data_IF_674282146236
#
_entry.id   IF_674282146236
#
_cell.length_a   1.000
_cell.length_b   1.000
_cell.length_c   1.000
_cell.angle_alpha   90.00
_cell.angle_beta   90.00
_cell.angle_gamma   90.00
#
_symmetry.space_group_name_H-M   'P 1'
#
loop_
_entity.id
_entity.type
_entity.pdbx_description
1 polymer ?
#
# COMPACT_ATOMS: atom_id res chain seq x y z
N UNK A 1 -21.77 0.32 -11.61
CA UNK A 1 -22.64 1.93 -10.90
C UNK A 1 -22.86 2.70 -11.67
N UNK A 2 -22.51 2.71 -13.26
CA UNK A 2 -23.55 3.55 -13.92
C UNK A 2 -24.87 3.57 -14.02
N UNK A 3 -24.79 2.12 -13.13
CA UNK A 3 -26.94 1.90 -13.42
C UNK A 3 -27.52 1.76 -12.20
N UNK A 4 -26.53 1.87 -11.33
CA UNK A 4 -27.20 1.99 -9.95
C UNK A 4 -26.07 2.77 -8.95
N UNK A 5 -26.35 4.26 -8.77
CA UNK A 5 -25.22 5.07 -8.03
C UNK A 5 -25.22 4.53 -6.37
N UNK A 6 -26.48 4.07 -5.76
CA UNK A 6 -26.58 4.04 -4.46
C UNK A 6 -26.37 2.72 -3.91
N UNK A 7 -26.56 1.55 -4.78
CA UNK A 7 -26.27 -0.07 -4.79
C UNK A 7 -27.54 -0.50 -4.38
N UNK A 8 -28.38 0.51 -4.01
CA UNK A 8 -30.21 0.00 -3.52
C UNK A 8 -31.00 -1.18 -4.33
N UNK A 9 -30.60 -1.16 -5.45
CA UNK A 9 -31.33 -1.48 -6.05
C UNK A 9 -31.06 -3.34 -6.01
N UNK A 10 -29.36 -3.12 -6.34
CA UNK A 10 -29.24 -4.65 -5.83
C UNK A 10 -29.56 -5.44 -4.67
N UNK A 11 -30.05 -5.19 -3.58
CA UNK A 11 -31.07 -5.68 -2.25
C UNK A 11 -32.27 -5.86 -3.08
N UNK A 12 -33.08 -5.51 -3.42
CA UNK A 12 -34.04 -6.13 -4.44
C UNK A 12 -34.05 -6.30 -5.08
N UNK A 13 -33.38 -6.86 -6.06
CA UNK A 13 -33.48 -8.10 -7.12
C UNK A 13 -33.19 -9.24 -6.93
N UNK A 14 -33.75 -10.13 -7.66
CA UNK A 14 -33.90 -11.51 -7.94
C UNK A 14 -32.31 -12.10 -8.23
N UNK A 15 -31.61 -13.65 -8.32
CA UNK A 15 -30.39 -13.45 -9.05
C UNK A 15 -30.68 -13.32 -10.57
N UNK A 16 -32.05 -13.66 -11.20
CA UNK A 16 -32.19 -13.21 -12.74
C UNK A 16 -32.21 -11.94 -13.02
N UNK A 17 -33.04 -10.93 -12.23
CA UNK A 17 -32.87 -9.79 -12.53
C UNK A 17 -31.49 -8.84 -12.47
N UNK A 18 -30.69 -9.27 -11.26
CA UNK A 18 -29.10 -9.11 -10.87
C UNK A 18 -28.47 -9.34 -12.82
N UNK A 19 -29.06 -10.28 -13.08
CA UNK A 19 -27.87 -10.96 -14.31
C UNK A 19 -28.17 -10.34 -15.28
N UNK A 20 -29.48 -10.03 -15.58
CA UNK A 20 -30.34 -8.78 -16.51
C UNK A 20 -29.43 -7.64 -16.41
N UNK A 21 -29.45 -6.48 -14.95
CA UNK A 21 -29.10 -5.36 -14.72
C UNK A 21 -27.93 -5.34 -14.75
N UNK A 22 -27.31 -6.46 -14.32
CA UNK A 22 -25.51 -5.84 -14.35
C UNK A 22 -24.90 -6.41 -15.17
N UNK A 23 -25.71 -6.93 -15.92
CA UNK A 23 -24.64 -8.18 -17.35
C UNK A 23 -24.07 -9.05 -16.60
N UNK A 24 -24.38 -10.01 -15.26
CA UNK A 24 -23.72 -10.56 -14.56
C UNK A 24 -24.10 -12.33 -15.72
N UNK A 25 -23.35 -13.37 -15.49
CA UNK A 25 -23.50 -14.33 -15.18
C UNK A 25 -24.08 -14.63 -14.37
N UNK A 26 -25.22 -15.61 -14.61
CA UNK A 26 -26.07 -16.43 -13.81
C UNK A 26 -25.49 -17.27 -12.15
N UNK A 27 -24.60 -17.80 -12.36
CA UNK A 27 -23.68 -17.90 -11.72
C UNK A 27 -22.83 -17.03 -10.42
N UNK A 28 -22.21 -16.18 -11.41
CA UNK A 28 -22.27 -14.29 -10.23
C UNK A 28 -23.22 -13.96 -9.57
N UNK A 29 -24.47 -13.75 -10.56
CA UNK A 29 -25.47 -13.32 -9.93
C UNK A 29 -26.12 -13.85 -8.69
N UNK A 30 -26.55 -15.24 -8.63
CA UNK A 30 -25.92 -15.89 -7.56
C UNK A 30 -25.73 -15.77 -6.64
N UNK A 31 -24.38 -15.74 -6.61
CA UNK A 31 -22.96 -15.48 -5.70
C UNK A 31 -23.49 -14.18 -4.87
N UNK A 32 -23.79 -13.28 -6.11
CA UNK A 32 -23.94 -11.46 -5.37
C UNK A 32 -24.75 -11.62 -4.53
N UNK A 33 -26.58 -12.34 -4.95
CA UNK A 33 -27.51 -12.40 -4.04
C UNK A 33 -27.39 -13.00 -2.89
N UNK A 34 -26.22 -14.38 -2.87
CA UNK A 34 -26.18 -14.77 -1.52
C UNK A 34 -25.30 -14.07 -0.58
N UNK A 35 -24.59 -13.37 -0.98
CA UNK A 35 -23.91 -12.37 -0.16
C UNK A 35 -25.09 -11.01 0.45
N UNK A 36 -25.26 -10.60 -0.58
CA UNK A 36 -26.40 -9.50 -0.39
C UNK A 36 -27.51 -9.99 1.27
N UNK A 37 -27.52 -11.02 1.20
CA UNK A 37 -28.63 -11.67 1.79
C UNK A 37 -28.58 -12.74 2.95
N UNK A 38 -26.68 -12.26 3.25
CA UNK A 38 -26.32 -13.25 4.34
C UNK A 38 -26.40 -12.61 5.43
N UNK A 39 -27.22 -13.04 6.07
CA UNK A 39 -27.18 -12.28 7.73
C UNK A 39 -25.92 -12.39 8.50
N UNK A 40 -24.92 -13.13 8.87
CA UNK A 40 -23.93 -13.88 9.40
C UNK A 40 -22.91 -12.70 8.73
N UNK A 41 -22.76 -12.58 7.25
CA UNK A 41 -21.75 -11.48 6.49
C UNK A 41 -22.27 -9.94 7.17
N UNK A 42 -23.72 -9.50 7.34
CA UNK A 42 -23.98 -8.44 7.59
C UNK A 42 -23.31 -8.24 8.75
N UNK A 43 -23.78 -9.03 10.21
CA UNK A 43 -23.03 -8.78 11.10
C UNK A 43 -21.61 -9.08 11.49
N UNK A 44 -20.94 -9.96 10.97
CA UNK A 44 -19.23 -9.87 10.78
C UNK A 44 -18.56 -8.23 10.08
N UNK A 45 -19.79 -7.49 9.25
CA UNK A 45 -19.66 -6.07 8.65
C UNK A 45 -20.02 -5.06 9.56
N UNK A 46 -20.96 -5.54 10.60
CA UNK A 46 -21.25 -4.50 11.69
C UNK A 46 -19.99 -4.68 12.90
N UNK A 47 -19.76 -5.43 12.89
CA UNK A 47 -18.43 -5.70 14.16
C UNK A 47 -17.18 -4.87 13.34
N UNK A 48 -17.03 -5.17 12.73
CA UNK A 48 -15.73 -4.76 11.53
C UNK A 48 -15.63 -3.48 11.60
N UNK A 49 -16.90 -2.97 11.24
CA UNK A 49 -17.03 -1.04 11.76
C UNK A 49 -17.01 -0.91 13.20
N UNK A 50 -16.99 -1.90 14.23
CA UNK A 50 -16.46 -1.07 15.47
C UNK A 50 -15.36 -1.16 16.15
N UNK A 51 -14.88 -2.07 15.04
CA UNK A 51 -13.15 -2.44 15.68
C UNK A 51 -12.28 -1.51 14.23
N UNK A 52 -12.50 -1.01 13.48
CA UNK A 52 -12.08 -0.74 12.41
C UNK A 52 -12.45 0.29 11.82
N UNK A 53 -12.07 1.35 11.51
CA UNK A 53 -11.93 2.25 10.09
C UNK A 53 -12.07 1.51 8.76
N UNK A 54 -13.45 1.62 8.29
CA UNK A 54 -13.87 1.23 6.78
C UNK A 54 -13.84 2.30 6.20
N UNK A 55 -12.74 2.50 5.05
CA UNK A 55 -12.71 3.44 3.73
C UNK A 55 -13.05 2.51 2.58
N UNK A 56 -13.92 3.23 2.28
CA UNK A 56 -14.32 2.70 0.58
C UNK A 56 -14.00 3.55 -0.51
N UNK A 57 -14.27 2.99 -2.07
CA UNK A 57 -14.01 4.50 -2.92
C UNK A 57 -14.66 5.06 -3.31
N UNK A 58 -16.07 5.29 -2.79
CA UNK A 58 -17.06 6.08 -2.38
C UNK A 58 -16.43 7.54 -1.64
N UNK A 59 -16.09 7.16 -0.59
CA UNK A 59 -15.60 8.28 0.69
C UNK A 59 -15.06 9.70 0.08
N UNK A 60 -14.63 10.12 0.21
CA UNK A 60 -14.13 11.66 0.69
C UNK A 60 -12.70 11.70 0.71
N UNK A 61 -12.61 10.56 1.74
CA UNK A 61 -11.58 10.60 2.54
C UNK A 61 -10.91 8.83 1.66
N UNK A 62 -11.21 8.51 0.55
CA UNK A 62 -10.44 7.78 -0.20
C UNK A 62 -9.17 8.43 -0.74
N UNK A 63 -8.05 7.88 -0.16
CA UNK A 63 -7.23 8.78 -0.95
C UNK A 63 -7.03 8.50 -2.82
N UNK A 64 -7.05 9.92 -2.97
CA UNK A 64 -7.16 10.65 -4.57
C UNK A 64 -5.64 10.01 -5.40
N UNK A 65 -4.76 9.72 -5.07
CA UNK A 65 -3.88 8.58 -6.06
C UNK A 65 -4.46 7.73 -5.95
N UNK A 66 -4.45 6.90 -5.06
CA UNK A 66 -5.17 5.39 -5.12
C UNK A 66 -6.36 5.05 -5.88
N UNK A 67 -7.22 6.00 -6.13
CA UNK A 67 -8.55 6.00 -6.88
C UNK A 67 -8.00 6.13 -8.22
N UNK A 68 -6.93 6.61 -8.91
CA UNK A 68 -6.34 6.57 -10.32
C UNK A 68 -5.68 5.68 -10.63
N UNK A 69 -5.54 4.49 -10.20
CA UNK A 69 -4.61 3.43 -10.40
C UNK A 69 -5.78 2.41 -11.24
N UNK A 70 -5.32 1.18 -11.87
CA UNK A 70 -6.13 0.67 -13.02
C UNK A 70 -7.06 -0.17 -11.83
N UNK A 71 -6.66 -0.90 -10.93
CA UNK A 71 -7.44 -1.39 -10.22
C UNK A 71 -7.40 -1.29 -8.26
N UNK A 72 -7.89 -0.26 -8.40
CA UNK A 72 -8.53 0.57 -7.18
C UNK A 72 -8.80 -0.53 -6.02
N UNK A 73 -8.34 -0.38 -4.68
CA UNK A 73 -9.32 -1.64 -3.54
C UNK A 73 -10.69 -1.15 -3.28
N UNK A 74 -11.47 -1.38 -3.64
CA UNK A 74 -13.04 -0.99 -3.11
C UNK A 74 -13.24 -0.37 -1.72
N UNK A 75 -12.29 -1.34 -0.51
CA UNK A 75 -12.77 -1.44 0.37
C UNK A 75 -11.60 -1.48 1.00
N UNK A 76 -11.11 -0.45 2.16
CA UNK A 76 -9.74 -0.22 3.03
C UNK A 76 -10.26 -0.81 4.36
N UNK A 77 -9.76 -1.36 5.12
CA UNK A 77 -9.83 -1.47 6.42
C UNK A 77 -8.45 -0.99 7.20
N UNK A 78 -8.73 0.08 7.92
CA UNK A 78 -7.62 1.12 8.67
C UNK A 78 -8.09 0.95 10.28
N UNK A 79 -6.57 1.06 10.68
CA UNK A 79 -6.23 0.81 12.26
C UNK A 79 -5.44 2.43 12.34
N UNK A 80 -5.63 3.24 13.10
CA UNK A 80 -5.37 3.99 13.43
C UNK A 80 -5.54 5.78 12.73
N UNK A 81 -4.35 6.65 12.32
CA UNK A 81 -4.81 7.84 11.87
C UNK A 81 -5.00 8.09 10.25
N UNK A 82 -6.56 7.64 10.20
CA UNK A 82 -7.00 7.57 8.92
C UNK A 82 -6.86 8.94 8.09
N UNK A 83 -6.40 10.46 9.08
CA UNK A 83 -6.32 11.64 8.05
C UNK A 83 -4.95 11.50 7.22
N UNK A 84 -4.20 10.28 7.63
CA UNK A 84 -3.34 10.13 6.99
C UNK A 84 -3.08 9.99 4.89
N UNK A 85 -4.76 9.21 4.78
CA UNK A 85 -4.90 9.21 3.43
C UNK A 85 -5.26 10.08 2.50
N UNK A 86 -5.33 11.48 3.10
CA UNK A 86 -5.22 12.54 2.48
C UNK A 86 -4.13 13.42 2.76
N UNK A 87 -3.24 13.02 3.56
CA UNK A 87 -2.08 13.94 3.53
C UNK A 87 -0.94 13.44 2.28
N UNK A 88 -0.27 15.05 2.30
CA UNK A 88 0.34 14.61 0.36
C UNK A 88 1.29 15.90 1.58
N UNK A 89 2.74 15.81 0.54
CA UNK A 89 3.60 14.62 -0.18
C UNK A 89 3.45 13.40 0.63
N UNK A 90 3.68 12.10 -0.22
CA UNK A 90 3.64 10.50 0.29
C UNK A 90 5.03 10.22 -1.11
N UNK A 91 5.75 9.19 -0.34
CA UNK A 91 6.47 8.51 -0.98
C UNK A 91 6.76 7.23 -0.79
N UNK A 92 6.38 6.06 -1.55
CA UNK A 92 6.90 4.79 -0.90
C UNK A 92 8.63 4.06 -1.09
N UNK A 93 8.69 3.82 0.31
CA UNK A 93 10.05 3.44 0.59
C UNK A 93 10.16 1.56 0.43
N UNK A 94 10.73 1.22 -0.26
CA UNK A 94 10.80 -0.15 -1.08
C UNK A 94 12.56 -1.31 -0.66
N UNK A 95 12.26 -2.04 -0.62
CA UNK A 95 13.33 -3.05 -1.25
C UNK A 95 13.65 -4.39 -0.35
N UNK A 96 14.89 -4.97 -0.54
CA UNK A 96 15.58 -6.31 -0.18
C UNK A 96 15.16 -6.77 1.71
N UNK A 97 14.23 -7.97 1.16
CA UNK A 97 14.09 -8.44 2.73
C UNK A 97 15.89 -8.81 3.54
N UNK A 98 16.73 -8.91 2.65
CA UNK A 98 17.71 -9.02 3.91
C UNK A 98 18.47 -7.81 2.85
N UNK A 99 18.68 -6.67 4.35
CA UNK A 99 19.34 -6.00 3.75
C UNK A 99 21.07 -5.35 3.71
N UNK A 100 21.99 -5.38 3.51
CA UNK A 100 23.15 -4.98 3.98
C UNK A 100 23.06 -4.30 5.69
N UNK A 101 24.46 -4.17 6.16
CA UNK A 101 25.11 -3.28 6.91
C UNK A 101 24.63 -2.25 6.96
N UNK A 102 24.79 -1.79 5.47
CA UNK A 102 24.75 0.00 5.23
C UNK A 102 23.37 0.67 5.02
N UNK A 103 22.23 -0.40 5.06
CA UNK A 103 21.46 0.18 4.06
C UNK A 103 20.28 0.93 5.58
N UNK A 104 20.99 0.85 6.61
CA UNK A 104 20.23 1.93 7.82
C UNK A 104 20.36 2.97 7.34
N UNK A 105 22.32 3.35 7.05
CA UNK A 105 22.45 4.67 6.87
C UNK A 105 22.47 5.41 5.57
N UNK A 106 21.73 4.64 4.22
CA UNK A 106 21.34 4.59 3.43
C UNK A 106 19.92 5.14 3.14
N UNK A 107 19.11 4.35 3.93
CA UNK A 107 18.01 4.68 4.30
C UNK A 107 18.06 5.83 5.28
N UNK A 108 18.66 6.48 5.93
CA UNK A 108 18.87 7.15 7.24
C UNK A 108 19.11 8.70 5.99
N UNK A 109 19.53 9.11 5.18
CA UNK A 109 20.23 9.77 4.12
C UNK A 109 19.40 10.54 3.38
N UNK A 110 18.90 9.73 3.36
CA UNK A 110 17.35 9.71 2.23
C UNK A 110 16.17 10.26 2.77
N UNK A 111 15.78 9.53 3.44
CA UNK A 111 14.31 9.16 4.47
C UNK A 111 14.43 10.47 5.62
N UNK A 112 15.52 10.88 6.09
CA UNK A 112 15.12 11.26 7.57
C UNK A 112 15.18 13.30 6.97
N UNK A 113 15.43 13.38 5.59
CA UNK A 113 15.06 14.78 5.15
C UNK A 113 13.99 14.87 4.77
N UNK A 114 13.11 13.84 4.51
CA UNK A 114 12.06 13.69 3.30
C UNK A 114 10.67 13.86 4.77
N UNK A 115 11.00 12.84 6.04
CA UNK A 115 10.27 13.10 6.99
C UNK A 115 10.12 14.15 7.78
N UNK A 116 11.49 15.18 7.91
CA UNK A 116 11.65 16.52 8.46
C UNK A 116 11.06 17.67 7.23
N UNK A 117 10.26 17.23 5.99
CA UNK A 117 9.66 18.62 5.79
C UNK A 117 8.48 17.57 4.79
N UNK A 118 7.98 17.02 6.00
CA UNK A 118 6.43 16.46 6.14
C UNK A 118 5.81 15.47 5.34
N UNK A 119 6.56 14.65 4.56
CA UNK A 119 6.09 13.62 3.60
C UNK A 119 5.85 12.48 4.42
N UNK A 120 5.02 11.97 4.22
CA UNK A 120 4.51 10.70 4.31
C UNK A 120 5.00 9.06 3.80
N UNK A 121 6.08 8.70 5.09
CA UNK A 121 6.72 7.15 4.31
C UNK A 121 5.53 5.83 4.05
N UNK A 122 5.26 5.37 3.04
CA UNK A 122 4.62 4.57 2.68
C UNK A 122 5.26 2.95 2.29
N UNK A 123 4.65 2.24 2.99
CA UNK A 123 5.78 0.72 2.59
C UNK A 123 4.91 -0.73 3.65
N UNK A 124 5.39 -1.66 3.16
CA UNK A 124 4.88 -3.10 2.85
C UNK A 124 4.66 -3.87 4.64
N UNK A 125 5.42 -2.89 5.61
CA UNK A 125 5.74 -4.18 6.29
C UNK A 125 6.78 -5.04 6.70
N UNK A 126 7.28 -5.39 5.32
CA UNK A 126 7.84 -6.58 5.36
C UNK A 126 9.50 -6.41 6.21
N UNK A 127 10.06 -7.83 6.07
CA UNK A 127 11.58 -7.64 6.49
C UNK A 127 11.80 -6.94 6.08
N UNK A 128 13.25 -6.45 6.41
CA UNK A 128 14.19 -5.40 5.70
C UNK A 128 13.79 -3.95 5.55
N UNK A 129 14.12 -3.54 4.29
CA UNK A 129 13.87 -2.27 3.79
C UNK A 129 12.47 -1.75 4.37
N UNK A 130 11.42 -2.60 4.68
CA UNK A 130 10.49 -1.83 4.52
C UNK A 130 9.83 -1.44 6.27
N UNK A 131 10.40 -2.78 6.75
CA UNK A 131 10.29 -2.48 8.12
C UNK A 131 11.44 -1.14 9.18
N UNK A 132 12.40 -0.78 8.73
CA UNK A 132 13.66 -0.18 8.90
C UNK A 132 12.77 0.94 8.33
N UNK A 133 12.20 1.58 7.37
CA UNK A 133 11.46 2.66 6.79
C UNK A 133 10.24 2.78 8.26
N UNK A 134 9.78 2.14 8.03
CA UNK A 134 8.71 2.29 9.32
C UNK A 134 9.32 2.92 10.58
N UNK A 135 10.49 1.79 10.84
CA UNK A 135 11.07 1.62 12.39
C UNK A 135 11.86 3.64 12.23
N UNK A 136 12.75 3.86 11.30
CA UNK A 136 13.41 5.08 10.79
C UNK A 136 12.37 6.28 11.32
N UNK A 137 10.92 6.17 10.71
CA UNK A 137 9.69 6.91 10.45
C UNK A 137 9.61 7.49 11.93
N UNK A 138 9.19 6.80 12.56
CA UNK A 138 8.74 6.74 13.75
C UNK A 138 9.28 7.08 15.19
N UNK A 139 10.59 6.90 14.59
CA UNK A 139 11.94 7.55 15.94
C UNK A 139 12.00 8.78 15.54
N UNK A 140 12.05 9.36 14.34
CA UNK A 140 11.59 10.54 13.60
C UNK A 140 10.72 11.82 13.87
N UNK A 141 9.76 10.76 14.47
CA UNK A 141 8.35 11.42 14.52
C UNK A 141 7.66 11.69 14.02
N UNK A 142 7.98 10.74 12.74
CA UNK A 142 6.87 11.46 11.27
C UNK A 142 6.19 10.46 11.22
N UNK A 143 5.37 10.50 9.74
CA UNK A 143 3.88 10.28 9.42
C UNK A 143 4.27 8.76 8.41
N UNK A 144 3.42 7.80 9.12
CA UNK A 144 3.89 6.23 8.26
C UNK A 144 2.83 5.64 7.94
N UNK A 145 2.53 4.93 6.63
CA UNK A 145 1.35 4.28 6.41
C UNK A 145 1.73 2.57 5.91
N UNK A 146 1.36 1.45 6.77
CA UNK A 146 1.68 0.82 6.87
C UNK A 146 1.07 -0.62 5.91
N UNK A 147 0.71 -0.68 4.71
CA UNK A 147 -0.21 -1.58 3.85
C UNK A 147 0.15 -3.06 3.82
N UNK A 148 -0.61 -3.69 4.42
CA UNK A 148 -0.93 -5.55 4.91
C UNK A 148 -1.99 -6.01 3.82
N UNK A 149 -0.74 -6.94 3.35
CA UNK A 149 -0.65 -8.24 2.72
C UNK A 149 -1.91 -9.24 3.67
N UNK A 150 -2.24 -9.08 4.81
CA UNK A 150 -3.36 -10.09 5.14
C UNK A 150 -4.27 -9.04 5.79
N UNK A 151 -5.59 -10.02 6.72
CA UNK A 151 -6.51 -8.87 7.06
C UNK A 151 -5.55 -8.42 8.41
N UNK A 152 -5.96 -7.20 9.35
CA UNK A 152 -5.45 -6.83 10.23
C UNK A 152 -5.14 -7.26 11.89
N UNK A 153 -6.13 -8.65 11.62
CA UNK A 153 -5.98 -9.37 13.32
C UNK A 153 -4.42 -10.22 12.56
N UNK A 154 -4.03 -10.64 11.73
CA UNK A 154 -3.49 -11.34 11.17
C UNK A 154 -1.84 -10.92 10.56
N UNK A 155 -1.24 -10.10 12.01
CA UNK A 155 0.38 -9.20 10.94
C UNK A 155 1.37 -10.09 10.76
N UNK A 156 1.75 -10.11 9.94
CA UNK A 156 2.56 -10.93 8.82
C UNK A 156 3.74 -9.59 8.39
N UNK A 157 5.37 -10.10 9.01
CA UNK A 157 5.78 -10.96 9.58
C UNK A 157 5.53 -10.66 11.28
N UNK A 158 5.46 -11.79 12.03
CA UNK A 158 4.65 -12.05 13.17
C UNK A 158 6.14 -11.04 14.49
N UNK A 159 7.11 -10.98 13.87
CA UNK A 159 7.86 -10.46 14.39
C UNK A 159 8.03 -9.14 14.53
N UNK A 160 7.05 -8.37 13.67
CA UNK A 160 7.26 -6.90 13.64
C UNK A 160 5.46 -6.61 14.11
N UNK A 161 5.01 -7.33 15.17
CA UNK A 161 3.96 -7.08 16.13
C UNK A 161 3.92 -5.87 16.85
N UNK A 162 5.36 -5.48 17.34
CA UNK A 162 5.62 -4.22 18.26
C UNK A 162 5.64 -3.42 17.07
N UNK A 163 5.85 -3.13 15.88
CA UNK A 163 6.08 -2.31 14.93
C UNK A 163 4.69 -1.96 14.62
N UNK A 164 4.18 -2.65 14.27
CA UNK A 164 2.38 -3.01 14.01
C UNK A 164 1.68 -2.09 15.34
N UNK A 165 2.09 -2.44 16.41
CA UNK A 165 1.36 -1.18 17.34
C UNK A 165 1.79 0.09 17.39
N UNK A 166 3.03 0.34 17.03
CA UNK A 166 3.69 1.29 17.31
C UNK A 166 2.73 2.47 15.87
N UNK A 167 2.51 1.73 14.48
CA UNK A 167 2.29 2.13 13.61
C UNK A 167 0.84 2.32 13.84
N UNK A 168 0.12 1.63 14.39
CA UNK A 168 -1.57 2.04 14.73
C UNK A 168 -1.31 3.34 15.26
N UNK A 169 -0.52 3.35 16.63
CA UNK A 169 -0.76 4.62 17.50
C UNK A 169 -0.44 5.75 16.94
N UNK A 170 0.90 6.00 16.29
CA UNK A 170 1.40 7.23 15.87
C UNK A 170 1.14 7.36 13.99
N UNK A 171 0.79 6.17 13.45
CA UNK A 171 0.64 6.36 12.06
C UNK A 171 -0.76 5.48 11.41
N UNK A 172 -0.52 4.77 10.39
CA UNK A 172 -1.85 4.31 9.71
C UNK A 172 -1.59 2.36 9.32
N UNK A 173 -1.98 1.81 9.65
CA UNK A 173 -2.24 0.73 9.16
C UNK A 173 -3.28 0.63 8.16
N UNK A 174 -3.36 -0.09 7.05
CA UNK A 174 -4.43 -0.33 6.21
C UNK A 174 -4.63 -1.56 5.56
N UNK A 175 -5.61 -2.48 5.01
CA UNK A 175 -5.44 -3.24 4.17
C UNK A 175 -6.71 -3.46 3.58
N UNK A 176 -6.53 -3.86 2.44
CA UNK A 176 -7.28 -4.76 0.97
C UNK A 176 -8.42 -5.48 1.92
N UNK A 177 -7.79 -6.50 2.86
CA UNK A 177 -8.38 -7.69 2.84
C UNK A 177 -9.16 -7.78 4.30
N UNK A 178 -10.52 -8.75 4.37
CA UNK A 178 -10.74 -8.42 5.69
C UNK A 178 -10.24 -8.68 6.94
N UNK A 179 -10.70 -8.54 7.86
CA UNK A 179 -9.71 -7.94 9.33
C UNK A 179 -9.20 -9.42 9.50
N UNK A 180 -9.92 -10.77 9.37
CA UNK A 180 -9.48 -11.71 9.64
C UNK A 180 -8.80 -12.48 8.72
N UNK A 181 -8.71 -12.39 7.37
CA UNK A 181 -8.02 -12.77 6.89
C UNK A 181 -6.92 -12.91 6.58
N UNK A 182 -6.40 -14.70 6.26
CA UNK A 182 -5.23 -15.10 6.48
C UNK A 182 -3.78 -14.84 5.58
N UNK A 183 -2.63 -14.50 5.83
CA UNK A 183 -1.76 -13.99 4.87
C UNK A 183 -1.52 -15.18 3.65
N UNK A 184 -1.85 -14.70 2.77
CA UNK A 184 -1.50 -15.82 1.18
C UNK A 184 0.00 -15.53 0.39
N UNK A 185 0.64 -16.34 -0.05
CA UNK A 185 1.31 -15.83 -1.08
C UNK A 185 1.08 -14.79 -2.15
N UNK A 186 -0.02 -14.94 -2.27
CA UNK A 186 -0.14 -14.01 -4.04
C UNK A 186 -0.96 -12.67 -3.29
N UNK A 187 -1.76 -12.80 -1.91
CA UNK A 187 -2.05 -11.00 -1.25
C UNK A 187 -0.70 -10.37 -1.64
N UNK A 188 0.87 -10.75 -1.61
CA UNK A 188 1.57 -9.60 -1.45
C UNK A 188 2.16 -9.05 -2.67
N UNK A 189 2.03 -9.59 -3.63
CA UNK A 189 1.97 -8.97 -4.97
C UNK A 189 1.25 -8.24 -5.41
N UNK A 190 -0.34 -8.77 -4.78
CA UNK A 190 -1.60 -8.15 -5.09
C UNK A 190 -1.42 -6.38 -4.30
N UNK A 191 -0.95 -6.60 -3.19
CA UNK A 191 -1.27 -5.42 -2.09
C UNK A 191 -0.11 -4.36 -2.92
N UNK A 192 0.79 -5.08 -3.15
CA UNK A 192 2.13 -3.72 -3.91
C UNK A 192 1.63 -3.11 -4.28
N UNK A 193 0.63 -2.93 -5.33
CA UNK A 193 -0.07 -2.07 -5.75
C UNK A 193 -0.52 -0.59 -5.38
N UNK A 194 -1.01 -1.31 -3.99
CA UNK A 194 -1.46 -0.18 -3.11
C UNK A 194 -0.74 0.54 -2.36
N UNK A 195 0.45 0.36 -2.31
CA UNK A 195 1.90 0.53 -1.77
C UNK A 195 2.35 2.01 -3.06
N UNK A 196 2.70 1.73 -3.97
CA UNK A 196 2.73 2.58 -4.86
C UNK A 196 1.69 3.37 -5.73
N UNK A 197 0.56 2.77 -5.23
CA UNK A 197 -0.92 3.90 -5.68
C UNK A 197 -1.13 4.71 -4.78
N UNK A 198 -0.27 4.98 -3.40
CA UNK A 198 -0.88 5.74 -2.25
C UNK A 198 0.09 6.65 -2.71
N UNK A 199 1.21 6.63 -3.20
CA UNK A 199 2.64 7.93 -3.36
C UNK A 199 2.60 8.14 -4.39
N UNK A 200 3.44 9.33 -4.39
CA UNK A 200 3.93 10.46 -5.75
C UNK A 200 5.29 9.37 -6.51
N UNK A 201 5.63 8.72 -5.91
CA UNK A 201 6.97 7.75 -6.39
C UNK A 201 7.41 6.76 -4.91
N UNK A 202 8.19 5.83 -5.93
CA UNK A 202 9.02 4.71 -5.22
C UNK A 202 10.30 4.92 -5.18
N UNK A 203 10.93 4.88 -3.94
CA UNK A 203 12.21 5.34 -3.57
C UNK A 203 12.45 3.52 -3.32
N UNK A 204 13.44 2.89 -4.26
CA UNK A 204 13.94 1.87 -4.42
C UNK A 204 15.47 1.81 -3.01
N UNK A 205 15.54 1.32 -2.33
CA UNK A 205 16.93 1.88 -1.26
C UNK A 205 17.98 0.18 -1.33
N UNK A 206 17.54 -0.76 -1.32
CA UNK A 206 18.21 -1.76 -1.91
C UNK A 206 17.80 -2.90 -2.27
N UNK A 207 17.62 -3.19 -3.62
CA UNK A 207 17.70 -4.33 -4.36
C UNK A 207 18.23 -5.39 -5.02
N UNK A 208 18.13 -6.92 -4.71
CA UNK A 208 18.81 -7.85 -5.80
C UNK A 208 18.45 -7.85 -6.90
N UNK A 209 19.10 -8.23 -8.43
CA UNK A 209 18.59 -8.19 -9.15
C UNK A 209 17.65 -9.42 -9.83
N UNK A 210 16.87 -10.12 -8.88
CA UNK A 210 15.69 -10.58 -9.20
C UNK A 210 14.72 -10.96 -8.06
N UNK A 211 14.69 -9.96 -7.42
CA UNK A 211 14.01 -9.85 -5.76
C UNK A 211 12.42 -9.31 -6.32
N UNK A 212 11.48 -9.40 -5.63
CA UNK A 212 10.16 -9.08 -5.31
C UNK A 212 10.10 -7.55 -5.42
N UNK A 213 10.87 -6.78 -5.13
CA UNK A 213 10.43 -5.61 -5.56
C UNK A 213 10.73 -4.76 -6.82
N UNK A 214 11.27 -5.70 -7.58
CA UNK A 214 10.31 -5.47 -9.42
C UNK A 214 9.07 -5.27 -9.52
N UNK A 215 8.53 -6.33 -9.12
CA UNK A 215 6.80 -6.30 -9.04
C UNK A 215 6.69 -5.20 -8.52
N UNK A 216 6.66 -4.48 -7.32
CA UNK A 216 6.33 -3.09 -7.02
C UNK A 216 6.56 -1.78 -7.96
N UNK A 217 8.04 -2.05 -8.15
CA UNK A 217 8.64 -1.02 -9.78
C UNK A 217 7.61 -1.00 -10.57
N UNK A 218 7.29 -1.96 -11.39
CA UNK A 218 6.41 -2.23 -12.32
C UNK A 218 4.84 -1.72 -12.19
N UNK A 219 4.76 -2.39 -11.06
CA UNK A 219 3.17 -1.45 -10.72
C UNK A 219 3.06 0.25 -10.52
N UNK A 220 4.26 0.74 -10.47
CA UNK A 220 4.42 1.95 -9.65
C UNK A 220 4.79 2.66 -11.71
N UNK A 221 5.72 2.14 -12.41
CA UNK A 221 5.39 2.35 -13.43
C UNK A 221 4.26 2.49 -14.55
N UNK A 222 3.40 1.52 -14.24
CA UNK A 222 2.19 1.16 -15.03
C UNK A 222 1.03 2.06 -14.24
N UNK A 223 1.21 2.46 -12.96
CA UNK A 223 0.47 3.81 -12.22
C UNK A 223 1.21 5.08 -12.73
N UNK A 224 1.88 5.18 -13.47
CA UNK A 224 2.80 6.49 -13.83
C UNK A 224 3.22 7.15 -12.51
N UNK A 225 4.13 6.37 -12.08
CA UNK A 225 4.24 6.79 -10.69
C UNK A 225 6.16 6.81 -11.20
N UNK A 226 6.83 7.95 -10.15
CA UNK A 226 7.95 8.08 -10.57
C UNK A 226 8.90 6.92 -10.13
N UNK A 227 10.15 5.87 -10.41
CA UNK A 227 11.02 5.62 -9.76
C UNK A 227 12.62 5.49 -9.55
N UNK A 228 12.49 6.19 -8.31
CA UNK A 228 13.84 6.44 -7.59
C UNK A 228 14.84 5.61 -7.12
N UNK A 229 16.02 5.30 -7.37
CA UNK A 229 17.12 4.24 -6.84
C UNK A 229 18.00 4.48 -6.36
N UNK A 230 18.64 4.24 -4.89
CA UNK A 230 20.16 4.67 -4.13
C UNK A 230 20.62 3.93 -5.14
N UNK A 231 21.88 4.39 -5.32
CA UNK A 231 22.87 3.63 -6.60
C UNK A 231 23.98 2.98 -5.26
N UNK A 232 24.45 1.91 -5.63
CA UNK A 232 25.47 1.46 -5.20
C UNK A 232 26.67 1.03 -6.02
N UNK A 233 27.76 0.74 -5.03
CA UNK A 233 28.71 -0.09 -6.04
C UNK A 233 28.62 -1.32 -6.51
N UNK A 234 28.73 -1.70 -8.18
CA UNK A 234 28.97 -2.72 -8.67
C UNK A 234 29.46 -4.06 -8.11
N UNK A 235 30.05 -4.21 -7.06
CA UNK A 235 30.70 -4.89 -5.84
C UNK A 235 30.03 -5.31 -5.13
N UNK A 236 28.61 -4.91 -4.61
CA UNK A 236 27.72 -4.89 -3.86
C UNK A 236 26.33 -5.58 -4.28
N UNK A 237 26.59 -6.93 -4.33
CA UNK A 237 25.20 -7.91 -4.75
C UNK A 237 23.95 -6.89 -3.78
N UNK A 238 23.72 -6.43 -3.09
CA UNK A 238 22.64 -5.70 -2.23
C UNK A 238 22.23 -4.42 -2.94
N UNK A 239 23.12 -3.97 -3.90
CA UNK A 239 22.96 -2.71 -4.82
C UNK A 239 22.03 -2.68 -6.18
N UNK A 240 22.78 -4.01 -6.71
CA UNK A 240 23.21 -4.93 -8.21
C UNK A 240 21.63 -4.33 -8.99
N UNK A 241 20.50 -4.50 -8.07
CA UNK A 241 19.36 -4.54 -8.50
C UNK A 241 18.85 -2.72 -8.70
N UNK A 242 19.13 -2.06 -7.87
CA UNK A 242 19.25 -0.49 -8.21
C UNK A 242 20.01 0.02 -9.12
N UNK A 243 21.17 -0.49 -9.48
CA UNK A 243 21.82 -0.63 -10.68
C UNK A 243 21.55 -0.64 -11.88
N UNK A 244 20.36 -1.91 -11.93
CA UNK A 244 20.12 -2.20 -12.82
C UNK A 244 18.22 -1.41 -13.22
N UNK A 245 18.07 -0.78 -12.10
CA UNK A 245 17.06 0.23 -12.72
C UNK A 245 17.09 1.11 -12.97
N UNK A 246 18.53 1.93 -13.02
CA UNK A 246 18.96 3.21 -12.90
C UNK A 246 19.20 3.34 -14.36
N UNK A 247 19.83 2.31 -14.47
CA UNK A 247 19.96 1.87 -16.27
C UNK A 247 18.98 1.94 -17.35
N UNK A 248 17.76 1.42 -16.48
CA UNK A 248 16.77 1.26 -17.21
C UNK A 248 15.73 2.33 -17.16
N UNK A 249 16.27 3.41 -16.38
CA UNK A 249 15.38 4.72 -16.45
C UNK A 249 15.23 5.07 -15.17
N UNK A 250 14.97 4.66 -14.12
CA UNK A 250 15.09 4.73 -12.79
C UNK A 250 15.42 6.12 -12.28
N UNK A 251 15.30 7.11 -11.69
CA UNK A 251 15.88 8.39 -11.23
C UNK A 251 16.96 7.82 -9.68
N UNK A 252 17.88 8.42 -10.50
CA UNK A 252 19.14 8.14 -9.42
C UNK A 252 19.20 9.55 -8.38
N UNK A 253 19.24 8.90 -7.09
CA UNK A 253 19.06 8.94 -5.94
C UNK A 253 20.15 9.30 -4.71
N UNK A 254 20.73 10.72 -4.89
CA UNK A 254 21.75 10.91 -3.50
C UNK A 254 21.60 11.85 -2.23
N UNK A 255 21.05 12.19 -2.55
CA UNK A 255 20.09 12.95 -1.54
C UNK A 255 18.89 13.69 -1.62
N UNK A 256 17.90 13.91 -0.73
CA UNK A 256 16.65 13.92 -0.53
C UNK A 256 16.04 15.16 -1.10
N UNK A 257 17.08 15.88 -2.14
CA UNK A 257 16.83 16.95 -3.01
C UNK A 257 16.10 16.35 -3.92
N UNK A 258 16.98 15.40 -4.45
CA UNK A 258 16.66 14.67 -5.88
C UNK A 258 15.23 14.18 -6.23
N UNK A 259 14.37 13.97 -5.07
CA UNK A 259 13.47 13.64 -4.94
C UNK A 259 11.90 14.73 -4.71
N UNK A 260 12.83 15.73 -3.92
CA UNK A 260 11.95 17.07 -3.33
C UNK A 260 11.66 18.17 -4.51
N UNK A 261 12.47 18.43 -5.23
CA UNK A 261 12.61 19.61 -6.04
C UNK A 261 11.43 19.02 -7.07
N UNK A 262 11.64 17.93 -7.73
CA UNK A 262 10.60 17.31 -8.66
C UNK A 262 8.87 17.64 -8.41
N UNK A 263 8.70 18.08 -6.95
CA UNK A 263 7.04 17.77 -6.28
C UNK A 263 7.20 19.05 -6.05
N UNK A 264 7.81 20.39 -6.09
CA UNK A 264 7.82 21.33 -5.44
C UNK A 264 7.95 22.35 -6.67
N UNK A 265 8.25 21.90 -8.33
CA UNK A 265 7.83 22.50 -9.19
C UNK A 265 6.86 22.52 -9.61
N UNK A 266 5.74 21.31 -9.40
CA UNK A 266 4.38 20.84 -10.04
C UNK A 266 3.20 21.62 -9.26
#
# INVERSE_FOLDING_TARGET
>A
MQVDPTLEIAFHQTPSELSKTFQLTPKIATKVYHYLHNISFHQQIKQDKQGYHIVTIYDEIYPPLLRQIIDPPLVLYCLGDKSLLQQFPSISVIGTRKPSSQAKDKLASIVTPLIKSNWVIVSGMAYGIDGLAHALTLREKGKTIAVLGSGLEHVYPQKHLDLFRNIVQFGLVLSEYPPQMKPRKYHFPERNRIISGLSLGTLVVEANEKSGTFITVDQALEQGRDVYAIPDSPLNKHGLGCLTLISEGAKLVVSAKDIMEEWTMK
#
